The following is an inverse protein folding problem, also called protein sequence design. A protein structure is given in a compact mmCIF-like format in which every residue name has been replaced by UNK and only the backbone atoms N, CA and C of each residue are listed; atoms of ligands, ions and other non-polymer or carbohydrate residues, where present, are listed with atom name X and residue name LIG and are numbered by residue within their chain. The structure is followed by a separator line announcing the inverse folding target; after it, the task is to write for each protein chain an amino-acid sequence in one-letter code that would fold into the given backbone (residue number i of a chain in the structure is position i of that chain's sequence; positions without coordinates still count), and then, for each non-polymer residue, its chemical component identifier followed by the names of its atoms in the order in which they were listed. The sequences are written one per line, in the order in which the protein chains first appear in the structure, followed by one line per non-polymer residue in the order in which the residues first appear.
data_IF_377722723220
#
_entry.id   IF_377722723220
#
_cell.length_a   1.000
_cell.length_b   1.000
_cell.length_c   1.000
_cell.angle_alpha   90.00
_cell.angle_beta   90.00
_cell.angle_gamma   90.00
#
_symmetry.space_group_name_H-M   'P 1'
#
loop_
_entity.id
_entity.type
_entity.pdbx_description
1 polymer ?
#
# COMPACT_ATOMS: atom_id res chain seq x y z
N UNK A 1 -30.94 -43.33 24.05
CA UNK A 1 -30.88 -42.39 23.27
C UNK A 1 -31.42 -41.02 23.73
N UNK A 2 -30.53 -40.06 23.03
CA UNK A 2 -30.53 -38.85 23.22
C UNK A 2 -30.33 -38.20 22.26
N UNK A 3 -31.77 -36.71 22.19
CA UNK A 3 -32.67 -36.02 21.26
C UNK A 3 -31.82 -35.20 20.77
N UNK A 4 -32.50 -34.28 19.73
CA UNK A 4 -31.79 -33.39 18.78
C UNK A 4 -31.93 -32.31 19.20
N UNK A 5 -31.14 -31.39 18.38
CA UNK A 5 -32.09 -29.71 17.91
C UNK A 5 -31.48 -30.00 16.62
N UNK A 6 -32.69 -29.19 15.98
CA UNK A 6 -32.46 -29.19 14.42
C UNK A 6 -32.50 -27.57 14.04
N UNK A 7 -32.17 -27.23 12.64
CA UNK A 7 -32.49 -25.93 12.29
C UNK A 7 -31.22 -24.66 12.88
N UNK A 8 -31.03 -24.07 11.46
CA UNK A 8 -31.25 -23.42 10.40
C UNK A 8 -29.94 -22.76 9.57
N UNK A 9 -30.30 -22.86 8.39
CA UNK A 9 -29.84 -21.35 7.47
C UNK A 9 -28.72 -21.07 7.73
N UNK A 10 -28.19 -21.29 6.74
CA UNK A 10 -28.08 -21.52 4.71
C UNK A 10 -26.75 -22.32 4.21
N UNK A 11 -27.62 -22.75 3.65
CA UNK A 11 -27.88 -23.12 2.01
C UNK A 11 -25.77 -23.07 1.53
N UNK A 12 -25.70 -24.56 1.12
CA UNK A 12 -25.72 -25.35 0.38
C UNK A 12 -25.80 -24.73 -1.05
N UNK A 13 -24.99 -25.71 -1.47
CA UNK A 13 -25.18 -25.51 -3.41
C UNK A 13 -24.23 -24.56 -3.75
N UNK A 14 -23.08 -24.41 -4.46
CA UNK A 14 -22.53 -25.66 -5.67
C UNK A 14 -21.29 -26.31 -4.94
N UNK A 15 -21.35 -27.78 -4.71
CA UNK A 15 -20.85 -28.19 -5.89
C UNK A 15 -20.21 -27.97 -7.10
N UNK A 16 -18.70 -28.77 -7.37
CA UNK A 16 -18.49 -28.74 -8.33
C UNK A 16 -16.74 -29.54 -7.60
N UNK A 17 -17.16 -31.09 -7.92
CA UNK A 17 -16.05 -32.25 -7.58
C UNK A 17 -15.53 -31.50 -9.32
N UNK A 18 -14.13 -31.43 -9.87
CA UNK A 18 -13.26 -31.63 -10.80
C UNK A 18 -12.23 -32.21 -10.75
N UNK A 19 -11.86 -33.60 -10.77
CA UNK A 19 -11.06 -34.23 -10.94
C UNK A 19 -10.19 -34.07 -11.91
N UNK A 20 -8.56 -33.67 -11.98
CA UNK A 20 -7.96 -34.68 -12.69
C UNK A 20 -7.59 -34.01 -14.58
N UNK A 21 -6.87 -33.38 -14.98
CA UNK A 21 -6.10 -33.35 -15.75
C UNK A 21 -5.10 -32.32 -16.55
N UNK A 22 -3.75 -32.41 -15.57
CA UNK A 22 -2.60 -32.50 -16.78
C UNK A 22 -1.92 -30.85 -17.42
N UNK A 23 -0.96 -30.63 -17.08
CA UNK A 23 -0.11 -29.50 -17.72
C UNK A 23 0.07 -28.14 -17.07
N UNK A 24 0.94 -27.49 -16.42
CA UNK A 24 1.83 -26.71 -16.44
C UNK A 24 0.80 -25.14 -16.80
N UNK A 25 0.78 -24.75 -15.63
CA UNK A 25 1.23 -23.34 -15.01
C UNK A 25 1.67 -23.25 -13.39
N UNK A 26 3.07 -23.34 -13.24
CA UNK A 26 3.02 -22.48 -11.55
C UNK A 26 2.42 -21.44 -11.75
N UNK A 27 1.37 -21.26 -11.52
CA UNK A 27 1.03 -20.11 -11.23
C UNK A 27 1.10 -20.18 -9.45
N UNK A 28 2.08 -19.65 -8.64
CA UNK A 28 2.50 -19.73 -7.03
C UNK A 28 0.82 -18.99 -6.66
N UNK A 29 0.04 -19.53 -6.74
CA UNK A 29 -1.00 -18.65 -5.34
C UNK A 29 -0.65 -18.75 -4.33
N UNK A 30 0.52 -17.58 -4.07
CA UNK A 30 0.80 -16.77 -2.54
C UNK A 30 -0.65 -17.03 -2.10
N UNK A 31 -1.43 -17.70 -1.33
CA UNK A 31 -2.47 -17.76 -0.56
C UNK A 31 -2.14 -18.02 0.83
N UNK A 32 -2.24 -16.49 1.48
CA UNK A 32 -2.69 -16.75 2.96
C UNK A 32 -2.00 -17.53 3.73
N UNK A 33 -1.23 -16.59 4.90
CA UNK A 33 -1.71 -16.75 5.95
C UNK A 33 -0.85 -16.94 7.41
N UNK A 34 0.35 -16.35 7.95
CA UNK A 34 1.22 -16.61 8.87
C UNK A 34 2.21 -16.86 8.26
N UNK A 35 3.39 -16.22 8.32
CA UNK A 35 4.60 -16.45 7.50
C UNK A 35 4.66 -16.57 5.66
N UNK A 36 3.75 -16.36 5.34
CA UNK A 36 3.36 -16.94 4.32
C UNK A 36 2.83 -15.10 3.64
N UNK A 37 2.56 -14.17 3.93
CA UNK A 37 2.49 -13.25 3.67
C UNK A 37 3.47 -12.53 2.35
N UNK A 38 2.40 -11.72 1.44
CA UNK A 38 3.31 -10.94 0.24
C UNK A 38 4.50 -9.87 1.22
N UNK A 39 5.19 -9.96 0.42
CA UNK A 39 6.80 -8.83 1.16
C UNK A 39 5.97 -7.64 1.36
N UNK A 40 4.88 -7.18 0.07
CA UNK A 40 4.69 -5.96 -0.19
C UNK A 40 3.55 -5.54 0.85
N UNK A 41 2.84 -6.55 2.04
CA UNK A 41 2.14 -6.18 3.36
C UNK A 41 2.75 -5.67 4.04
N UNK A 42 4.42 -6.17 4.48
CA UNK A 42 5.46 -5.22 5.20
C UNK A 42 5.30 -3.88 4.42
N UNK A 43 5.75 -3.90 3.39
CA UNK A 43 6.48 -2.87 2.26
C UNK A 43 5.40 -1.48 2.98
N UNK A 44 3.90 -1.80 2.91
CA UNK A 44 2.65 -1.58 2.87
C UNK A 44 2.70 -0.58 3.89
N UNK A 45 2.74 -1.28 5.27
CA UNK A 45 2.93 -0.74 6.52
C UNK A 45 3.95 0.82 6.80
N UNK A 46 4.99 -0.04 6.24
CA UNK A 46 6.31 0.83 6.49
C UNK A 46 5.71 2.34 5.64
N UNK A 47 5.44 1.98 4.73
CA UNK A 47 5.00 3.41 3.44
C UNK A 47 3.89 4.25 4.24
N UNK A 48 3.39 3.26 4.73
CA UNK A 48 2.02 4.11 5.57
C UNK A 48 2.08 5.12 6.58
N UNK A 49 3.02 4.17 7.13
CA UNK A 49 3.60 5.07 8.80
C UNK A 49 4.33 6.30 8.13
N UNK A 50 5.67 5.72 7.24
CA UNK A 50 6.22 7.02 6.77
C UNK A 50 5.20 8.42 6.38
N UNK A 51 4.23 7.96 5.51
CA UNK A 51 3.64 8.96 5.04
C UNK A 51 2.46 9.82 5.59
N UNK A 52 1.93 8.98 6.67
CA UNK A 52 1.39 9.53 8.08
C UNK A 52 2.52 10.78 8.96
N UNK A 53 3.69 10.35 9.12
CA UNK A 53 4.58 11.07 9.78
C UNK A 53 5.06 12.41 8.67
N UNK A 54 5.21 12.22 7.15
CA UNK A 54 5.39 12.89 6.42
C UNK A 54 4.22 14.10 6.92
N UNK A 55 3.27 13.76 6.63
CA UNK A 55 1.88 14.79 7.10
C UNK A 55 1.88 14.91 8.23
N UNK A 56 2.05 14.73 9.24
CA UNK A 56 2.54 15.18 10.76
C UNK A 56 3.88 16.17 10.15
N UNK A 57 4.90 16.32 10.09
CA UNK A 57 5.48 16.91 9.77
C UNK A 57 6.11 17.88 9.03
N UNK A 58 4.62 18.08 8.16
CA UNK A 58 4.62 18.62 7.20
C UNK A 58 3.78 20.24 8.11
N UNK A 59 3.25 19.86 8.77
CA UNK A 59 2.43 20.82 9.86
C UNK A 59 3.59 21.54 11.18
N UNK A 60 4.40 20.56 11.60
CA UNK A 60 5.15 21.01 13.22
C UNK A 60 6.95 21.33 12.92
N UNK A 61 7.56 20.94 11.32
CA UNK A 61 8.95 21.04 11.30
C UNK A 61 9.41 21.61 10.28
N UNK A 62 10.40 22.05 10.11
CA UNK A 62 11.36 23.09 9.16
C UNK A 62 11.93 21.84 8.24
N UNK A 63 11.98 22.62 7.01
CA UNK A 63 12.45 22.02 5.82
C UNK A 63 13.42 20.72 6.15
N UNK A 64 14.43 20.70 6.76
CA UNK A 64 15.41 19.73 7.08
C UNK A 64 14.93 18.40 7.05
N UNK A 65 13.60 18.27 8.28
CA UNK A 65 13.33 17.16 8.86
C UNK A 65 12.01 16.87 7.87
N UNK A 66 11.09 17.81 6.56
CA UNK A 66 11.18 17.54 5.37
C UNK A 66 11.30 16.20 4.96
N UNK A 67 12.39 17.12 4.63
CA UNK A 67 13.48 16.36 3.24
C UNK A 67 13.87 14.65 4.42
N UNK A 68 14.42 14.62 5.06
CA UNK A 68 14.71 13.46 5.91
C UNK A 68 13.53 12.64 5.81
N UNK A 69 12.38 12.56 6.52
CA UNK A 69 11.34 11.92 6.00
C UNK A 69 10.28 11.95 4.70
N UNK A 70 11.06 12.64 4.08
CA UNK A 70 10.62 12.46 1.98
C UNK A 70 11.72 11.27 1.78
N UNK A 71 12.69 11.80 2.12
CA UNK A 71 13.78 10.26 2.18
C UNK A 71 13.66 9.15 2.55
N UNK A 72 12.64 8.59 3.62
CA UNK A 72 11.90 7.87 3.95
C UNK A 72 10.48 7.40 3.37
N UNK A 73 9.72 8.03 3.09
CA UNK A 73 9.27 7.81 1.90
C UNK A 73 9.39 6.98 0.73
N UNK A 74 10.22 7.68 -0.21
CA UNK A 74 10.98 7.24 -1.40
C UNK A 74 11.40 5.92 -0.92
N UNK A 75 12.62 5.95 0.11
CA UNK A 75 12.87 4.42 0.52
C UNK A 75 11.60 3.68 -0.03
N UNK A 76 10.47 3.47 0.95
CA UNK A 76 9.56 2.78 1.62
C UNK A 76 8.59 2.57 0.11
N UNK A 77 8.53 3.65 -0.25
CA UNK A 77 7.40 3.13 -1.50
C UNK A 77 8.75 2.36 -2.89
N UNK A 78 9.68 2.71 -2.84
CA UNK A 78 10.95 1.88 -3.82
C UNK A 78 10.13 0.33 -3.26
N UNK A 79 10.51 0.02 -1.99
CA UNK A 79 10.67 -1.27 -1.67
C UNK A 79 9.36 -1.89 -1.66
N UNK A 80 8.22 -1.04 -1.82
CA UNK A 80 6.75 -1.30 -2.15
C UNK A 80 6.84 -1.32 -3.58
N UNK A 81 6.81 -1.07 -4.11
CA UNK A 81 7.16 -0.67 -5.72
C UNK A 81 7.95 -2.28 -6.51
N UNK A 82 8.86 -2.24 -5.50
CA UNK A 82 9.70 -3.80 -6.07
C UNK A 82 9.14 -5.00 -5.59
N UNK A 83 8.34 -5.14 -4.50
CA UNK A 83 7.85 -6.33 -4.10
C UNK A 83 6.65 -6.51 -4.97
N UNK A 84 5.52 -5.16 -4.90
CA UNK A 84 4.52 -5.35 -5.46
C UNK A 84 3.98 -5.10 -6.52
N UNK A 85 5.14 -4.98 -7.77
CA UNK A 85 4.69 -4.48 -9.14
C UNK A 85 4.15 -5.12 -10.14
N UNK A 86 4.61 -6.50 -9.94
CA UNK A 86 3.98 -8.20 -10.56
C UNK A 86 2.54 -8.34 -10.47
N UNK A 87 2.20 -8.07 -9.26
CA UNK A 87 0.72 -7.76 -8.72
C UNK A 87 -0.47 -6.47 -8.79
N UNK A 88 0.47 -5.84 -8.70
CA UNK A 88 -0.23 -4.44 -8.70
C UNK A 88 0.61 -3.34 -9.57
N UNK A 89 0.48 -3.32 -10.84
CA UNK A 89 1.34 -2.16 -11.72
C UNK A 89 1.13 -1.04 -11.69
N UNK A 90 -0.52 -0.82 -11.76
CA UNK A 90 -1.45 0.27 -11.98
C UNK A 90 -0.56 1.46 -10.36
N UNK A 91 -0.93 0.69 -9.64
CA UNK A 91 -1.12 1.34 -8.18
C UNK A 91 0.25 1.77 -7.56
N UNK A 92 0.98 0.57 -7.95
CA UNK A 92 2.39 0.99 -7.58
C UNK A 92 3.30 2.18 -8.84
N UNK A 93 2.78 2.05 -10.26
CA UNK A 93 3.32 2.92 -10.65
C UNK A 93 2.67 4.43 -10.40
N UNK A 94 1.60 4.70 -9.95
CA UNK A 94 0.82 5.57 -9.29
C UNK A 94 1.48 6.18 -7.97
N UNK A 95 1.41 5.33 -7.37
CA UNK A 95 2.82 5.27 -5.78
C UNK A 95 3.98 5.93 -6.46
N UNK A 96 4.48 5.71 -7.06
CA UNK A 96 6.49 5.95 -7.91
C UNK A 96 6.06 7.35 -7.90
N UNK A 97 4.92 7.51 -9.34
CA UNK A 97 4.68 8.98 -9.83
C UNK A 97 4.83 9.84 -8.96
N UNK A 98 3.50 9.82 -7.74
CA UNK A 98 3.35 11.00 -6.88
C UNK A 98 4.13 11.18 -5.77
N UNK A 99 4.93 10.03 -5.39
CA UNK A 99 6.27 10.28 -4.74
C UNK A 99 7.27 10.83 -5.00
N UNK A 100 7.80 11.03 -6.83
CA UNK A 100 8.87 11.57 -7.52
C UNK A 100 7.72 13.01 -7.45
N UNK A 101 6.66 13.33 -7.50
CA UNK A 101 6.25 14.50 -7.87
C UNK A 101 6.48 15.14 -6.63
N UNK A 102 6.05 14.69 -5.37
CA UNK A 102 6.02 15.14 -4.11
C UNK A 102 7.97 15.54 -3.81
N UNK A 103 8.99 14.64 -4.38
CA UNK A 103 10.37 14.75 -3.79
C UNK A 103 11.07 15.85 -4.79
N UNK A 104 10.32 16.03 -5.94
CA UNK A 104 10.91 17.40 -6.82
C UNK A 104 10.14 18.61 -6.18
N UNK A 105 8.60 19.01 -5.58
CA UNK A 105 8.57 19.45 -5.13
C UNK A 105 9.38 20.30 -4.02
N UNK A 106 10.07 19.29 -3.19
CA UNK A 106 10.55 19.46 -2.11
C UNK A 106 12.07 19.80 -1.99
N UNK A 107 12.26 18.97 -3.11
CA UNK A 107 14.04 19.71 -3.51
C UNK A 107 13.82 20.72 -3.88
N UNK A 108 12.69 21.55 -4.64
CA UNK A 108 12.51 23.12 -5.61
C UNK A 108 12.58 24.20 -4.53
N UNK A 109 12.18 23.69 -3.14
CA UNK A 109 12.00 24.97 -1.65
C UNK A 109 13.12 25.28 -1.68
N UNK A 110 13.27 26.44 -1.42
CA UNK A 110 14.36 27.08 -0.41
C UNK A 110 14.29 27.03 0.76
N UNK A 111 15.14 27.83 1.53
CA UNK A 111 15.44 27.90 3.02
C UNK A 111 13.71 28.53 3.46
N UNK A 112 13.73 29.11 2.80
CA UNK A 112 12.35 29.94 3.34
C UNK A 112 11.68 29.73 1.96
N UNK A 113 10.38 28.77 2.45
CA UNK A 113 9.27 28.86 0.94
C UNK A 113 7.99 29.83 1.62
N UNK A 114 7.64 29.99 0.11
CA UNK A 114 6.84 30.65 0.26
C UNK A 114 5.05 29.80 0.82
N UNK A 115 4.42 30.25 1.17
CA UNK A 115 2.67 29.98 1.59
C UNK A 115 2.71 28.92 0.77
N UNK A 116 3.00 29.50 -0.48
CA UNK A 116 2.41 28.53 -2.32
C UNK A 116 3.19 27.60 -2.52
N UNK A 117 4.48 27.60 -2.17
CA UNK A 117 5.07 26.06 -2.56
C UNK A 117 4.92 25.52 -1.30
N UNK A 118 4.55 25.96 0.23
CA UNK A 118 4.16 25.17 0.85
C UNK A 118 2.54 24.18 1.37
N UNK A 119 1.67 25.28 -0.04
CA UNK A 119 0.53 24.38 -0.24
C UNK A 119 0.53 23.35 -1.08
N UNK A 120 1.42 24.01 -2.28
CA UNK A 120 1.71 22.33 -3.23
C UNK A 120 2.15 21.19 -2.84
N UNK A 121 3.57 21.36 -1.68
CA UNK A 121 4.13 20.09 -1.30
C UNK A 121 3.16 19.47 0.03
N UNK A 122 2.06 20.38 0.45
CA UNK A 122 0.92 19.37 1.59
C UNK A 122 -0.33 19.20 0.59
N UNK A 123 -0.79 19.65 -0.96
CA UNK A 123 -1.18 18.83 -1.60
C UNK A 123 -0.72 17.47 -2.45
N UNK A 124 0.50 17.48 -3.06
CA UNK A 124 1.43 16.57 -3.06
C UNK A 124 1.23 15.15 -2.12
N UNK A 125 1.54 15.91 -0.96
CA UNK A 125 1.96 14.98 0.24
C UNK A 125 0.26 14.11 0.33
N UNK A 126 -0.79 14.92 0.34
CA UNK A 126 -2.04 14.35 0.85
C UNK A 126 -2.11 13.45 -0.65
N UNK A 127 -1.76 13.52 -1.87
CA UNK A 127 -2.26 12.73 -2.95
C UNK A 127 -1.09 11.16 -2.71
N UNK A 128 0.12 11.33 -2.65
CA UNK A 128 0.97 10.38 -2.06
C UNK A 128 -0.17 9.17 -0.95
N UNK A 129 -0.65 10.07 0.45
CA UNK A 129 -1.75 9.60 0.85
C UNK A 129 -2.60 8.30 0.06
N UNK A 130 -3.47 9.40 -0.78
CA UNK A 130 -4.79 8.80 -1.59
C UNK A 130 -3.95 7.57 -2.29
N UNK A 131 -2.96 7.57 -3.18
CA UNK A 131 -2.15 6.71 -3.67
C UNK A 131 -2.22 5.31 -2.64
N UNK A 132 -1.67 5.68 -1.39
CA UNK A 132 -1.49 4.49 -0.52
C UNK A 132 -2.48 3.95 -0.54
N UNK A 133 -3.33 4.79 0.33
CA UNK A 133 -4.94 3.89 0.58
C UNK A 133 -5.59 3.05 0.01
N UNK A 134 -5.45 3.79 -1.73
CA UNK A 134 -6.03 2.86 -2.87
C UNK A 134 -5.32 1.22 -2.89
N UNK A 135 -3.93 1.66 -3.05
CA UNK A 135 -3.52 0.56 -2.61
C UNK A 135 -3.39 -0.42 -1.42
N UNK A 136 -3.32 -0.06 -0.07
CA UNK A 136 -4.34 -0.73 0.81
C UNK A 136 -5.40 -1.43 0.81
N UNK A 137 -6.28 -0.44 0.14
CA UNK A 137 -7.35 -1.28 -0.09
C UNK A 137 -7.67 -2.30 -0.73
N UNK A 138 -6.39 -2.44 -2.23
CA UNK A 138 -6.66 -3.24 -3.08
C UNK A 138 -6.20 -4.75 -2.55
N UNK A 139 -4.43 -4.34 -1.70
CA UNK A 139 -3.94 -5.10 -1.26
C UNK A 139 -4.88 -5.73 0.02
N UNK A 140 -5.93 -5.30 0.38
CA UNK A 140 -6.43 -6.20 1.86
C UNK A 140 -6.47 -7.26 1.87
N UNK A 141 -6.97 -7.47 0.97
CA UNK A 141 -7.24 -9.48 0.60
C UNK A 141 -6.06 -10.37 1.20
N UNK A 142 -4.94 -9.57 0.58
CA UNK A 142 -3.75 -10.46 0.10
C UNK A 142 -3.10 -10.25 1.49
N UNK A 143 -3.34 -8.94 2.30
CA UNK A 143 -2.36 -8.80 3.67
C UNK A 143 -3.26 -8.84 4.89
N UNK A 144 -4.36 -9.32 5.40
CA UNK A 144 -4.66 -9.52 6.31
C UNK A 144 -4.86 -10.94 6.39
#
# INVERSE_FOLDING_TARGET
MFHVPSHRRYIRWMRILVALLAVGTLIALAGCGGDDKPAYCSDRSSLESSVKELANITRNTGLSGLRAQLGEVESDATALVDSAKSDFPEQTSAIRSSVDTLAGAVRSLQANPSAQQAATVATDAAAVVGYVSDFTSASSSECD
#
